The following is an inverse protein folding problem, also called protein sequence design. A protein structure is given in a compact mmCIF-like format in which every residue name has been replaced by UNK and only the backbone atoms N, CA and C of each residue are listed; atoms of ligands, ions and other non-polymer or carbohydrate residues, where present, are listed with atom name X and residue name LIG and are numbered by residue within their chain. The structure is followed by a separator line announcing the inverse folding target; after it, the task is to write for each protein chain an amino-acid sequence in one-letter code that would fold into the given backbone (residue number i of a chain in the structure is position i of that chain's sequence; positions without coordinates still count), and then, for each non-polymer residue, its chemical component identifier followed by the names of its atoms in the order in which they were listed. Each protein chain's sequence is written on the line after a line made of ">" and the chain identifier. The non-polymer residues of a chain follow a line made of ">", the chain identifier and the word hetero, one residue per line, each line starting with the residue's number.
data_IF_410320036457
#
_entry.id   IF_410320036457
#
_cell.length_a   1.000
_cell.length_b   1.000
_cell.length_c   1.000
_cell.angle_alpha   90.00
_cell.angle_beta   90.00
_cell.angle_gamma   90.00
#
_symmetry.space_group_name_H-M   'P 1'
#
loop_
_entity.id
_entity.type
_entity.pdbx_description
1 polymer ?
#
# COMPACT_ATOMS: atom_id res chain seq x y z
N UNK A 1 16.05 4.89 18.83
CA UNK A 1 15.83 4.09 17.63
C UNK A 1 17.75 4.71 16.69
N UNK A 2 17.87 3.50 16.04
CA UNK A 2 19.35 3.51 15.87
C UNK A 2 19.38 4.14 14.03
N UNK A 3 19.92 4.78 13.42
CA UNK A 3 20.08 5.25 12.40
C UNK A 3 19.75 4.14 11.34
N UNK A 4 20.54 3.01 11.54
CA UNK A 4 20.15 1.99 10.39
C UNK A 4 18.50 1.89 10.39
N UNK A 5 17.62 1.34 11.61
CA UNK A 5 16.56 0.98 11.57
C UNK A 5 15.87 1.80 10.79
N UNK A 6 16.03 3.35 10.66
CA UNK A 6 15.29 4.53 10.32
C UNK A 6 15.20 4.54 8.91
N UNK A 7 16.58 4.46 8.52
CA UNK A 7 17.20 4.28 6.76
C UNK A 7 16.33 3.09 6.32
N UNK A 8 16.52 1.58 7.41
CA UNK A 8 15.71 0.53 6.54
C UNK A 8 14.17 0.93 5.97
N UNK A 9 13.53 1.68 7.25
CA UNK A 9 11.92 1.86 7.40
C UNK A 9 12.02 2.81 5.94
N UNK A 10 12.67 4.11 5.96
CA UNK A 10 11.98 4.83 4.64
C UNK A 10 12.61 4.20 3.46
N UNK A 11 13.86 3.28 3.38
CA UNK A 11 14.03 2.60 1.86
C UNK A 11 12.93 1.48 1.96
N UNK A 12 12.23 0.90 2.79
CA UNK A 12 10.96 -0.13 2.62
C UNK A 12 9.63 0.80 2.32
N UNK A 13 9.19 2.05 2.82
CA UNK A 13 8.33 3.28 2.64
C UNK A 13 8.33 3.61 0.92
N UNK A 14 9.94 3.52 0.92
CA UNK A 14 10.02 3.97 -1.01
C UNK A 14 9.98 2.86 -1.75
N UNK A 15 10.22 1.32 -1.42
CA UNK A 15 9.92 0.62 -2.82
C UNK A 15 8.22 0.35 -2.35
N UNK A 16 7.44 0.58 -1.50
CA UNK A 16 6.22 0.51 -1.09
C UNK A 16 5.09 1.38 -1.85
N UNK A 17 6.03 2.33 -1.75
CA UNK A 17 5.33 3.88 -2.66
C UNK A 17 5.52 3.52 -4.06
N UNK A 18 6.47 3.15 -4.68
CA UNK A 18 6.76 3.10 -6.14
C UNK A 18 5.99 1.44 -6.57
N UNK A 19 5.60 0.62 -5.67
CA UNK A 19 4.41 -0.33 -5.82
C UNK A 19 3.00 -0.35 -6.04
N UNK A 20 2.69 0.94 -4.99
CA UNK A 20 1.50 1.13 -4.91
C UNK A 20 1.37 2.11 -6.23
N UNK A 21 1.78 2.65 -6.50
CA UNK A 21 1.76 3.78 -8.34
C UNK A 21 1.38 3.31 -9.24
N UNK A 22 1.81 1.56 -8.77
CA UNK A 22 1.42 1.18 -10.37
C UNK A 22 -0.29 0.38 -9.96
N UNK A 23 -0.60 0.36 -8.84
CA UNK A 23 -2.08 0.27 -8.10
C UNK A 23 -2.73 1.05 -9.02
N UNK A 24 -4.28 0.50 -9.48
CA UNK A 24 -5.14 1.40 -10.19
C UNK A 24 -5.58 2.55 -8.66
N UNK A 25 -5.23 3.97 -9.05
CA UNK A 25 -5.37 5.12 -8.41
C UNK A 25 -6.17 5.09 -7.05
N UNK A 26 -7.18 4.59 -7.34
CA UNK A 26 -8.15 4.46 -5.84
C UNK A 26 -7.79 3.46 -4.46
N UNK A 27 -7.56 1.99 -5.92
CA UNK A 27 -6.91 1.34 -5.01
C UNK A 27 -5.15 1.57 -4.34
N UNK A 28 -4.53 2.65 -4.56
CA UNK A 28 -3.38 2.88 -4.00
C UNK A 28 -3.35 3.95 -2.87
N UNK A 29 -4.93 4.74 -3.64
CA UNK A 29 -5.31 5.54 -2.35
C UNK A 29 -5.52 5.16 -1.14
N UNK A 30 -6.32 4.29 -1.02
CA UNK A 30 -6.82 3.25 0.13
C UNK A 30 -5.41 2.77 0.84
N UNK A 31 -4.79 2.33 -0.18
CA UNK A 31 -3.67 1.74 0.67
C UNK A 31 -2.70 2.66 1.28
N UNK A 32 -2.75 3.64 0.87
CA UNK A 32 -1.58 5.18 1.10
C UNK A 32 -2.24 5.64 2.34
N UNK A 33 -3.42 5.54 2.19
CA UNK A 33 -4.09 6.11 3.77
C UNK A 33 -4.41 5.26 4.97
N UNK A 34 -4.24 3.61 4.27
CA UNK A 34 -4.51 2.64 5.23
C UNK A 34 -3.30 2.58 6.18
N UNK A 35 -2.01 2.54 5.25
CA UNK A 35 -0.49 2.37 6.05
C UNK A 35 -0.11 3.46 6.57
N UNK A 36 -0.25 4.91 6.17
CA UNK A 36 0.04 6.64 6.58
C UNK A 36 1.15 6.21 5.82
N UNK A 37 0.97 5.79 4.33
CA UNK A 37 2.27 6.06 3.50
C UNK A 37 2.56 7.77 3.39
N UNK A 38 1.69 8.38 3.01
CA UNK A 38 1.42 9.99 2.74
C UNK A 38 1.54 10.83 3.60
N UNK A 39 0.71 10.76 4.56
CA UNK A 39 0.55 11.48 5.78
C UNK A 39 1.26 11.02 7.32
N UNK A 40 2.00 9.79 7.28
CA UNK A 40 2.22 9.61 8.47
C UNK A 40 1.66 8.59 9.34
N UNK A 41 0.34 8.91 9.02
CA UNK A 41 -0.66 8.28 9.98
C UNK A 41 -2.09 7.26 9.29
N UNK A 42 -1.93 6.11 9.57
CA UNK A 42 -2.53 5.31 9.12
C UNK A 42 -4.28 5.53 9.35
N UNK A 43 -5.08 4.92 8.91
CA UNK A 43 -6.46 5.16 8.75
C UNK A 43 -7.22 3.79 8.78
N UNK A 44 -8.36 4.07 9.83
CA UNK A 44 -9.47 2.92 9.51
C UNK A 44 -10.50 2.76 8.45
N UNK A 45 -10.40 1.55 7.74
CA UNK A 45 -11.45 1.53 6.77
C UNK A 45 -12.52 2.11 6.32
N UNK A 46 -12.84 2.65 8.06
CA UNK A 46 -14.27 3.29 8.31
C UNK A 46 -14.01 4.38 7.88
N UNK A 47 -12.74 5.23 8.49
CA UNK A 47 -12.60 6.45 7.61
C UNK A 47 -11.48 7.01 7.22
N UNK A 48 -11.12 6.04 6.09
CA UNK A 48 -11.27 5.91 4.39
C UNK A 48 -12.21 5.75 3.92
N UNK A 49 -13.43 5.26 3.97
CA UNK A 49 -14.54 4.92 3.10
C UNK A 49 -15.36 6.87 3.34
N UNK A 50 -15.40 7.10 4.64
CA UNK A 50 -15.82 8.58 5.24
C UNK A 50 -15.34 9.43 4.00
N UNK A 51 -13.88 9.19 4.24
CA UNK A 51 -12.80 9.95 2.85
C UNK A 51 -13.31 10.34 1.88
N UNK A 52 -13.42 9.00 1.15
CA UNK A 52 -13.41 9.07 -0.52
C UNK A 52 -14.83 8.54 -0.94
N UNK A 53 -15.49 9.10 0.34
CA UNK A 53 -17.17 8.95 -0.13
C UNK A 53 -17.64 7.76 -0.62
N UNK A 54 -16.97 6.74 0.18
CA UNK A 54 -17.32 4.96 -0.66
C UNK A 54 -17.68 4.59 0.88
N UNK A 55 -18.57 3.15 0.15
CA UNK A 55 -18.94 2.28 1.12
C UNK A 55 -17.50 1.74 1.93
N UNK A 56 -17.56 1.22 2.93
CA UNK A 56 -16.83 0.41 3.93
C UNK A 56 -16.20 -0.87 3.53
N UNK A 57 -17.17 -1.50 2.25
CA UNK A 57 -17.29 -2.88 1.86
C UNK A 57 -16.30 -2.67 0.81
N UNK A 58 -16.96 -1.74 0.38
CA UNK A 58 -15.74 -1.03 -1.41
C UNK A 58 -14.62 -0.08 -0.83
N UNK A 59 -14.06 0.04 0.05
CA UNK A 59 -13.03 0.39 0.94
C UNK A 59 -12.06 -1.12 0.87
N UNK A 60 -12.99 -2.38 1.96
CA UNK A 60 -12.05 -3.46 1.98
C UNK A 60 -11.57 -4.36 0.56
N UNK A 61 -12.23 -4.42 -0.39
CA UNK A 61 -12.74 -4.72 -1.46
C UNK A 61 -11.40 -4.59 -2.07
N UNK A 62 -11.32 -3.02 -2.42
CA UNK A 62 -10.04 -2.02 -3.01
C UNK A 62 -8.73 -2.45 -2.38
N UNK A 63 -8.82 -2.80 -0.78
CA UNK A 63 -7.79 -3.01 -0.37
C UNK A 63 -7.19 -4.71 -0.29
N UNK A 64 -8.34 -5.61 -0.85
CA UNK A 64 -8.06 -7.08 -0.90
C UNK A 64 -7.52 -6.86 -2.18
N UNK A 65 -8.05 -6.67 -3.29
CA UNK A 65 -7.50 -6.32 -4.73
C UNK A 65 -6.37 -6.00 -4.98
N UNK A 66 -6.25 -4.24 -4.29
CA UNK A 66 -4.27 -3.77 -4.21
C UNK A 66 -3.62 -4.95 -3.44
N UNK A 67 -3.65 -5.92 -2.44
CA UNK A 67 -3.01 -6.66 -1.97
C UNK A 67 -2.80 -7.79 -2.35
N UNK A 68 -3.42 -8.41 -3.20
CA UNK A 68 -3.57 -9.48 -4.50
C UNK A 68 -2.66 -8.87 -5.43
N UNK A 69 -3.13 -7.93 -6.19
CA UNK A 69 -1.80 -7.33 -6.93
C UNK A 69 -0.51 -6.91 -6.44
N UNK A 70 -0.67 -6.48 -5.46
CA UNK A 70 1.16 -6.62 -5.00
C UNK A 70 1.96 -7.75 -4.54
N UNK A 71 0.90 -8.78 -4.28
CA UNK A 71 1.72 -10.54 -4.04
C UNK A 71 2.26 -10.86 -5.18
N UNK A 72 0.92 -10.74 -6.09
CA UNK A 72 1.08 -11.61 -7.83
C UNK A 72 2.44 -10.63 -8.80
N UNK A 73 2.39 -9.61 -8.12
CA UNK A 73 3.67 -8.46 -9.08
C UNK A 73 4.80 -9.11 -8.03
N UNK A 74 4.94 -9.20 -6.94
CA UNK A 74 6.18 -9.59 -6.14
C UNK A 74 6.61 -11.26 -6.81
N UNK A 75 5.81 -11.94 -6.87
CA UNK A 75 5.96 -13.39 -7.42
C UNK A 75 6.88 -13.13 -8.81
N UNK A 76 5.97 -12.62 -9.57
CA UNK A 76 6.42 -12.05 -10.99
C UNK A 76 8.20 -11.65 -10.75
N UNK A 77 8.56 -10.85 -9.86
CA UNK A 77 10.08 -9.91 -9.83
C UNK A 77 10.48 -11.20 -9.43
N UNK A 78 10.16 -12.02 -7.73
CA UNK A 78 10.86 -13.14 -7.58
C UNK A 78 11.36 -14.35 -8.73
N UNK A 79 10.70 -14.47 -9.77
CA UNK A 79 10.71 -15.45 -10.70
C UNK A 79 11.68 -14.99 -11.92
N UNK A 80 11.64 -13.68 -11.51
CA UNK A 80 12.44 -13.27 -12.93
C UNK A 80 14.34 -12.78 -12.37
N UNK A 81 14.41 -13.17 -10.84
CA UNK A 81 15.80 -12.92 -10.10
C UNK A 81 16.05 -14.51 -9.97
N UNK A 82 15.19 -15.50 -9.54
CA UNK A 82 15.63 -16.89 -9.88
C UNK A 82 15.80 -17.66 -11.25
N UNK A 83 15.87 -16.69 -11.82
CA UNK A 83 16.17 -17.08 -13.79
C UNK A 83 17.21 -16.75 -13.94
#
# INVERSE_FOLDING_TARGET
>A
MLPDEVVAVECLKGDLRALLEQLPELQGQVMRMRYGIEDGEPMSLTAIGRHLGISRDRVRNLERDGLANLRRRREAVQAYVAS
#
